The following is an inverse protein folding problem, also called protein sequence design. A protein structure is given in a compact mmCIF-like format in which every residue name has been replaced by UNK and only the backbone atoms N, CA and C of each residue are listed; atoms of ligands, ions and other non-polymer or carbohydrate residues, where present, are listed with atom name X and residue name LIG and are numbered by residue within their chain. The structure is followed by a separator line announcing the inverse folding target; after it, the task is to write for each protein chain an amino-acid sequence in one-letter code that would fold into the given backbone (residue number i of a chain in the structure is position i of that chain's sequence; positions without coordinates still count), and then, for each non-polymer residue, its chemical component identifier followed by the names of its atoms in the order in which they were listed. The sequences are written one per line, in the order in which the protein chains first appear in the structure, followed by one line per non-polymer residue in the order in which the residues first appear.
data_IF_386444812234
#
_entry.id   IF_386444812234
#
_cell.length_a   1.000
_cell.length_b   1.000
_cell.length_c   1.000
_cell.angle_alpha   90.00
_cell.angle_beta   90.00
_cell.angle_gamma   90.00
#
_symmetry.space_group_name_H-M   'P 1'
#
loop_
_entity.id
_entity.type
_entity.pdbx_description
1 polymer ?
#
# COMPACT_ATOMS: atom_id res chain seq x y z
N UNK A 1 -17.98 -2.81 -17.17
CA UNK A 1 -17.15 -3.83 -17.08
C UNK A 1 -16.60 -4.12 -15.32
N UNK A 2 -16.60 -4.89 -14.57
CA UNK A 2 -16.27 -4.81 -13.36
C UNK A 2 -15.14 -5.76 -13.33
N UNK A 3 -14.12 -5.75 -12.15
CA UNK A 3 -13.10 -6.71 -12.06
C UNK A 3 -13.05 -7.23 -10.82
N UNK A 4 -12.90 -8.41 -10.35
CA UNK A 4 -13.06 -8.94 -9.13
C UNK A 4 -11.29 -9.07 -8.77
N UNK A 5 -10.85 -9.20 -7.41
CA UNK A 5 -9.90 -9.72 -6.87
C UNK A 5 -9.88 -10.26 -5.68
N UNK A 6 -8.58 -11.41 -5.76
CA UNK A 6 -8.40 -12.20 -4.75
C UNK A 6 -7.90 -11.55 -3.89
N UNK A 7 -7.94 -11.91 -2.63
CA UNK A 7 -7.00 -11.42 -1.71
C UNK A 7 -5.85 -12.75 -1.69
N UNK A 8 -4.68 -12.43 -1.78
CA UNK A 8 -3.29 -13.08 -1.91
C UNK A 8 -2.70 -13.30 -0.39
N UNK A 9 -3.21 -12.05 1.06
CA UNK A 9 -2.37 -12.52 2.66
C UNK A 9 -3.61 -11.50 2.74
N UNK A 10 -2.86 -10.63 3.99
CA UNK A 10 -3.30 -9.89 4.88
C UNK A 10 -1.75 -8.87 5.60
N UNK A 11 -2.32 -8.29 6.34
CA UNK A 11 -1.55 -7.20 6.56
C UNK A 11 -1.71 -7.37 8.70
N UNK A 12 -0.31 -7.85 9.14
CA UNK A 12 -0.74 -7.99 10.49
C UNK A 12 0.36 -7.00 11.31
N UNK A 13 -0.18 -6.01 12.07
CA UNK A 13 0.47 -5.65 13.29
C UNK A 13 0.19 -5.65 14.24
N UNK A 14 0.90 -4.85 14.91
CA UNK A 14 0.34 -5.04 16.83
C UNK A 14 0.07 -3.76 17.43
N UNK A 15 0.30 -2.62 16.57
CA UNK A 15 -0.05 -1.50 16.96
C UNK A 15 -1.76 -1.41 16.24
N UNK A 16 -2.33 0.18 16.81
CA UNK A 16 -3.37 0.21 16.50
C UNK A 16 -3.40 1.56 15.74
N UNK A 17 -2.65 1.52 14.92
CA UNK A 17 -1.69 2.54 14.05
C UNK A 17 -1.93 1.83 12.27
N UNK A 18 -1.66 3.14 11.25
CA UNK A 18 -1.30 2.58 9.88
C UNK A 18 -0.41 3.67 10.02
N UNK A 19 1.15 3.51 10.95
CA UNK A 19 2.16 4.45 11.30
C UNK A 19 3.68 3.78 10.00
N UNK A 20 3.74 4.40 9.31
CA UNK A 20 5.06 4.27 8.38
C UNK A 20 6.50 3.67 9.38
N UNK A 21 6.18 4.00 10.08
CA UNK A 21 7.72 3.40 11.18
C UNK A 21 7.74 2.28 11.53
N UNK A 22 6.43 1.93 11.95
CA UNK A 22 6.74 0.39 12.83
C UNK A 22 6.64 -1.04 11.61
N UNK A 23 7.97 -1.80 12.36
CA UNK A 23 7.33 -3.09 11.19
C UNK A 23 6.61 -3.69 11.20
N UNK A 24 5.58 -4.29 10.43
CA UNK A 24 4.48 -5.12 10.37
C UNK A 24 5.03 -6.89 9.29
N UNK A 25 4.14 -7.63 9.75
CA UNK A 25 4.05 -8.83 9.09
C UNK A 25 3.26 -9.16 7.59
N UNK A 26 3.49 -9.08 6.93
CA UNK A 26 2.34 -9.47 5.57
C UNK A 26 2.60 -11.21 5.23
N UNK A 27 1.42 -11.54 5.81
CA UNK A 27 1.00 -12.80 5.87
C UNK A 27 0.46 -13.47 4.37
N UNK A 28 1.49 -13.92 3.54
CA UNK A 28 0.90 -14.72 2.45
C UNK A 28 -0.46 -15.97 2.59
N UNK A 29 -0.81 -16.28 2.07
CA UNK A 29 -1.58 -17.41 1.97
C UNK A 29 -1.18 -18.58 1.12
N UNK A 30 -1.00 -20.13 1.86
CA UNK A 30 -0.24 -21.16 1.43
C UNK A 30 -0.29 -21.20 0.22
N UNK A 31 -1.09 -21.48 -0.56
CA UNK A 31 -1.35 -21.43 -2.39
C UNK A 31 -0.36 -20.34 -2.93
N UNK A 32 -0.39 -19.27 -2.45
CA UNK A 32 0.48 -18.28 -3.24
C UNK A 32 1.98 -18.24 -2.96
N UNK A 33 2.39 -19.15 -1.88
CA UNK A 33 3.58 -18.71 -0.79
C UNK A 33 4.61 -19.05 -2.26
N UNK A 34 4.79 -19.77 -3.33
CA UNK A 34 5.91 -20.28 -4.00
C UNK A 34 6.48 -18.93 -5.03
N UNK A 35 5.10 -17.87 -4.80
CA UNK A 35 5.81 -16.72 -6.09
C UNK A 35 6.69 -16.20 -4.98
N UNK A 36 7.22 -15.97 -3.90
CA UNK A 36 7.98 -15.16 -3.33
C UNK A 36 8.92 -15.62 -3.11
N UNK A 37 9.67 -17.05 -3.78
CA UNK A 37 10.93 -17.28 -4.30
C UNK A 37 11.35 -15.72 -5.40
N UNK A 38 13.20 -15.38 -4.63
CA UNK A 38 13.57 -14.89 -4.91
C UNK A 38 13.35 -13.06 -4.69
N UNK A 39 12.56 -13.09 -3.83
CA UNK A 39 11.77 -11.51 -3.78
C UNK A 39 12.59 -11.06 -2.11
N UNK A 40 13.32 -12.17 -1.67
CA UNK A 40 14.35 -11.79 -1.09
C UNK A 40 15.79 -10.88 -1.05
N UNK A 41 16.18 -11.24 -2.65
CA UNK A 41 17.01 -10.89 -3.23
C UNK A 41 16.84 -9.06 -3.49
N UNK A 42 15.68 -8.73 -3.16
CA UNK A 42 15.56 -6.97 -2.97
C UNK A 42 15.73 -6.54 -2.06
N UNK A 43 15.88 -5.15 -2.26
CA UNK A 43 15.85 -4.44 -0.85
C UNK A 43 14.52 -3.66 -0.42
N UNK A 44 13.69 -3.48 -1.43
CA UNK A 44 12.36 -2.87 -1.25
C UNK A 44 10.87 -3.50 -2.54
N UNK A 45 10.34 -3.62 -1.67
CA UNK A 45 8.76 -4.02 -2.52
C UNK A 45 7.50 -3.21 -2.66
N UNK A 46 6.87 -3.00 -3.44
CA UNK A 46 5.90 -2.38 -3.81
C UNK A 46 4.67 -3.19 -2.64
N UNK A 47 3.45 -3.03 -2.28
CA UNK A 47 2.50 -3.53 -1.71
C UNK A 47 1.24 -2.64 -2.11
N UNK A 48 0.47 -3.35 -2.67
CA UNK A 48 -1.03 -3.09 -3.21
C UNK A 48 -1.99 -4.28 -2.17
N UNK A 49 -2.83 -3.37 -1.50
CA UNK A 49 -3.96 -3.66 -0.40
C UNK A 49 -4.64 -2.62 -0.09
N UNK A 50 -6.12 -3.30 0.29
CA UNK A 50 -7.69 -3.18 -0.18
C UNK A 50 -7.83 -2.76 1.32
N UNK A 51 -7.89 -1.08 0.84
CA UNK A 51 -8.49 -0.04 2.18
C UNK A 51 -9.63 -0.53 2.59
N UNK A 52 -10.07 -1.76 3.09
CA UNK A 52 -11.37 -2.64 3.33
C UNK A 52 -12.50 -1.46 4.65
N UNK A 53 -11.54 -0.98 5.12
CA UNK A 53 -12.65 0.22 6.15
C UNK A 53 -12.79 1.11 5.35
N UNK A 54 -11.91 1.36 4.51
CA UNK A 54 -12.93 2.89 3.82
C UNK A 54 -13.71 2.79 2.97
N UNK A 55 -15.05 3.53 3.26
CA UNK A 55 -16.51 3.88 2.64
C UNK A 55 -16.33 4.83 1.74
N UNK A 56 -16.69 4.52 0.14
CA UNK A 56 -16.29 5.58 -0.53
C UNK A 56 -18.02 6.26 -0.45
N UNK A 57 -17.94 7.51 -0.21
CA UNK A 57 -19.28 8.24 -0.24
C UNK A 57 -20.48 8.87 -1.76
N UNK A 58 -19.26 8.28 -2.72
CA UNK A 58 -19.46 8.95 -3.95
C UNK A 58 -18.52 10.42 -4.44
N UNK A 59 -18.18 11.54 -3.53
CA UNK A 59 -17.23 12.46 -3.31
C UNK A 59 -16.48 12.69 -4.27
N UNK A 60 -16.48 12.62 -5.38
CA UNK A 60 -15.19 13.17 -6.47
C UNK A 60 -14.08 14.28 -5.76
N UNK A 61 -14.58 14.92 -4.76
CA UNK A 61 -13.64 16.22 -4.45
C UNK A 61 -13.42 16.30 -2.87
N UNK A 62 -12.09 16.14 -3.06
CA UNK A 62 -12.00 16.61 -1.42
C UNK A 62 -10.98 17.55 -1.07
N UNK A 63 -10.99 17.77 -0.15
CA UNK A 63 -10.14 18.94 0.85
C UNK A 63 -9.00 18.59 0.83
N UNK A 64 -7.66 19.49 0.48
CA UNK A 64 -6.82 19.17 0.60
C UNK A 64 -5.59 20.15 0.98
N UNK A 65 -4.75 20.69 2.47
CA UNK A 65 -4.30 22.03 2.45
C UNK A 65 -4.89 22.87 1.73
N UNK A 66 -6.14 23.29 2.66
CA UNK A 66 -7.03 24.13 2.28
C UNK A 66 -7.14 24.04 0.88
N UNK A 67 -7.28 23.53 -0.07
CA UNK A 67 -7.70 23.45 -1.77
C UNK A 67 -8.56 22.27 -1.93
N UNK A 68 -9.54 22.58 -2.74
CA UNK A 68 -10.28 21.67 -2.77
C UNK A 68 -10.26 21.12 -4.08
N UNK A 69 -9.87 19.86 -4.43
CA UNK A 69 -9.10 19.04 -5.61
C UNK A 69 -10.06 17.64 -5.66
N UNK A 70 -9.92 17.01 -6.78
CA UNK A 70 -10.18 15.70 -7.50
C UNK A 70 -9.79 14.78 -6.37
N UNK A 71 -10.41 13.46 -6.39
CA UNK A 71 -9.85 12.51 -5.38
C UNK A 71 -8.77 12.03 -5.74
N UNK A 72 -8.27 12.01 -7.45
CA UNK A 72 -7.26 11.41 -8.25
C UNK A 72 -5.51 12.00 -7.67
N UNK A 73 -5.89 13.27 -7.53
CA UNK A 73 -4.87 14.18 -7.08
C UNK A 73 -4.51 14.26 -5.47
N UNK A 74 -4.94 13.11 -4.91
CA UNK A 74 -4.79 12.76 -3.27
C UNK A 74 -4.67 11.55 -3.37
N UNK A 75 -4.36 11.28 -1.86
CA UNK A 75 -4.14 10.09 -1.42
C UNK A 75 -4.90 9.77 -0.40
N UNK A 76 -6.30 10.07 -0.95
CA UNK A 76 -7.36 9.81 0.49
C UNK A 76 -8.08 8.42 -0.32
N UNK A 77 -8.35 7.62 1.03
CA UNK A 77 -8.48 6.16 0.89
C UNK A 77 -10.08 6.49 0.59
N UNK A 78 -11.24 7.35 0.68
CA UNK A 78 -12.40 7.02 0.11
C UNK A 78 -12.56 7.60 -1.58
N UNK A 79 -11.86 6.94 -2.29
CA UNK A 79 -12.47 6.57 -3.82
C UNK A 79 -13.04 5.62 -4.43
N UNK A 80 -13.15 5.65 -5.65
CA UNK A 80 -14.00 4.38 -6.20
C UNK A 80 -13.67 2.97 -6.01
N UNK A 81 -12.09 2.60 -6.02
CA UNK A 81 -11.42 1.87 -5.84
C UNK A 81 -10.44 2.15 -4.78
N UNK A 82 -10.56 1.48 -3.43
CA UNK A 82 -10.12 1.81 -1.96
C UNK A 82 -8.89 1.04 -2.44
N UNK A 83 -7.82 1.29 -2.96
CA UNK A 83 -6.52 0.23 -3.20
C UNK A 83 -5.40 1.44 -2.66
N UNK A 84 -4.92 0.73 -1.71
CA UNK A 84 -3.47 1.45 -1.31
C UNK A 84 -2.86 1.20 -1.68
N UNK A 85 -1.16 1.72 -1.77
CA UNK A 85 0.14 1.54 -2.42
C UNK A 85 1.07 1.90 -1.29
N UNK A 86 2.33 0.84 -0.95
CA UNK A 86 3.47 1.60 0.24
C UNK A 86 4.29 0.75 -0.75
N UNK A 87 5.54 1.64 -0.67
CA UNK A 87 7.08 1.44 -1.20
C UNK A 87 7.21 0.96 0.58
N UNK A 88 7.85 -0.40 0.77
CA UNK A 88 8.80 -0.76 1.98
C UNK A 88 9.59 -1.29 1.86
N UNK A 89 10.47 -1.03 2.96
CA UNK A 89 11.72 -1.72 3.11
C UNK A 89 11.62 -2.92 3.37
N UNK A 90 11.82 -4.31 2.64
CA UNK A 90 11.61 -5.57 3.19
C UNK A 90 13.44 -5.82 4.38
N UNK A 91 12.89 -6.30 4.92
CA UNK A 91 13.33 -6.87 6.46
C UNK A 91 13.86 -8.29 5.94
N UNK A 92 12.99 -9.18 6.06
CA UNK A 92 13.35 -10.47 6.61
C UNK A 92 11.98 -11.26 5.34
N UNK A 93 12.02 -12.38 4.56
CA UNK A 93 11.00 -13.35 4.71
C UNK A 93 11.26 -14.83 5.20
N UNK A 94 10.28 -14.85 6.19
CA UNK A 94 10.28 -16.76 6.61
C UNK A 94 9.23 -17.56 6.09
N UNK A 95 9.30 -18.36 5.15
CA UNK A 95 8.05 -19.27 4.65
C UNK A 95 6.87 -18.35 4.28
N UNK A 96 5.95 -18.21 4.15
CA UNK A 96 4.97 -17.44 3.57
C UNK A 96 4.77 -15.96 4.42
N UNK A 97 5.73 -15.85 5.23
CA UNK A 97 5.63 -14.24 6.29
C UNK A 97 6.49 -13.39 5.40
N UNK A 98 6.49 -12.25 4.96
CA UNK A 98 7.26 -11.06 5.15
C UNK A 98 7.55 -10.21 6.24
N UNK A 99 8.40 -9.69 6.06
CA UNK A 99 8.54 -8.81 7.34
C UNK A 99 8.93 -7.65 6.66
N UNK A 100 8.23 -6.23 6.75
CA UNK A 100 8.57 -5.45 5.98
C UNK A 100 8.10 -3.83 7.00
N UNK A 101 8.92 -2.90 6.45
CA UNK A 101 8.80 -1.72 6.93
C UNK A 101 8.43 0.04 6.12
N UNK A 102 7.85 0.59 6.76
CA UNK A 102 7.26 1.71 5.16
C UNK A 102 5.26 1.24 4.99
N UNK A 103 5.05 0.23 5.72
CA UNK A 103 3.07 -0.27 5.18
C UNK A 103 2.60 0.71 6.21
N UNK A 104 1.68 2.11 5.26
CA UNK A 104 0.78 2.46 5.76
C UNK A 104 -0.86 1.84 5.54
N UNK A 105 -1.10 1.03 6.30
CA UNK A 105 -2.17 0.29 6.36
C UNK A 105 -2.53 -0.56 8.08
N UNK A 106 -4.14 -0.61 8.28
CA UNK A 106 -3.92 -0.99 9.39
C UNK A 106 -4.29 -2.78 9.87
N UNK A 107 -4.72 -2.79 10.82
CA UNK A 107 -4.04 -4.81 11.05
C UNK A 107 -5.18 -5.15 10.41
N UNK A 108 -5.07 -6.67 9.92
CA UNK A 108 -5.89 -7.15 8.81
C UNK A 108 -6.31 -6.31 7.88
N UNK A 109 -5.35 -5.74 7.35
CA UNK A 109 -5.69 -5.02 6.13
C UNK A 109 -5.39 -6.41 5.12
N UNK A 110 -6.47 -6.52 3.75
CA UNK A 110 -5.67 -7.30 2.66
C UNK A 110 -4.94 -6.66 1.68
N UNK A 111 -4.25 -8.01 1.40
CA UNK A 111 -3.16 -8.28 0.34
C UNK A 111 -3.63 -8.12 -1.46
N UNK A 112 -3.76 -7.54 -2.03
CA UNK A 112 -4.00 -7.80 -3.08
C UNK A 112 -2.43 -8.00 -4.54
N UNK A 113 -1.24 -7.83 -4.04
CA UNK A 113 -0.49 -7.86 -4.98
C UNK A 113 1.17 -7.41 -4.29
N UNK A 114 1.71 -7.93 -4.48
CA UNK A 114 3.53 -7.27 -4.26
C UNK A 114 4.29 -7.56 -5.56
N UNK A 115 5.11 -6.74 -5.30
CA UNK A 115 6.23 -6.47 -6.70
C UNK A 115 7.81 -6.15 -6.20
N UNK A 116 8.34 -6.44 -6.70
CA UNK A 116 10.01 -5.97 -6.70
C UNK A 116 9.97 -4.19 -6.29
N UNK A 117 10.56 -3.39 -6.02
CA UNK A 117 11.04 -1.88 -6.11
C UNK A 117 12.29 -2.19 -6.88
N UNK A 118 12.47 -1.64 -8.12
CA UNK A 118 13.62 -1.20 -8.48
C UNK A 118 13.41 0.22 -9.64
N UNK A 119 14.82 0.15 -10.63
CA UNK A 119 14.72 1.69 -11.21
C UNK A 119 13.64 2.14 -12.04
N UNK A 120 13.01 1.31 -12.51
CA UNK A 120 11.59 1.42 -13.20
C UNK A 120 10.25 2.13 -12.63
N UNK A 121 10.53 1.66 -11.19
CA UNK A 121 9.36 2.74 -10.30
C UNK A 121 10.01 3.85 -9.90
N UNK A 122 11.16 4.66 -9.68
CA UNK A 122 11.54 5.95 -9.86
C UNK A 122 11.80 6.77 -10.60
N UNK A 123 10.72 7.93 -10.27
CA UNK A 123 10.72 9.09 -10.93
C UNK A 123 12.14 9.77 -11.14
N UNK A 124 12.83 10.16 -11.67
CA UNK A 124 14.44 11.01 -11.23
C UNK A 124 13.52 12.38 -11.17
N UNK A 125 12.44 12.75 -12.03
CA UNK A 125 12.27 14.63 -11.67
C UNK A 125 10.79 14.58 -11.82
N UNK A 126 10.90 14.70 -10.81
CA UNK A 126 9.09 14.99 -10.16
C UNK A 126 8.59 17.04 -10.15
N UNK A 127 7.34 16.75 -10.31
CA UNK A 127 6.63 18.25 -10.11
C UNK A 127 5.21 17.76 -9.40
N UNK A 128 5.30 18.96 -8.29
CA UNK A 128 4.06 18.42 -7.36
C UNK A 128 3.47 19.78 -7.40
N UNK A 129 2.50 19.90 -6.83
CA UNK A 129 1.68 21.43 -7.05
C UNK A 129 2.09 21.89 -5.63
N UNK A 130 1.82 23.42 -5.76
CA UNK A 130 2.43 24.18 -4.70
C UNK A 130 1.78 24.04 -3.14
N UNK A 131 0.32 23.52 -3.42
CA UNK A 131 -0.50 23.62 -2.29
C UNK A 131 0.13 22.05 -1.73
N UNK A 132 0.96 20.78 -2.58
CA UNK A 132 0.90 19.34 -2.02
C UNK A 132 1.53 19.11 -0.64
N UNK A 133 2.32 20.52 -0.56
CA UNK A 133 3.49 20.09 0.78
C UNK A 133 3.88 21.08 1.36
N UNK A 134 2.71 22.00 1.61
CA UNK A 134 2.50 22.95 2.75
C UNK A 134 2.63 22.28 3.94
N UNK A 135 3.39 22.41 4.59
CA UNK A 135 3.69 21.68 6.16
C UNK A 135 2.43 22.45 7.05
#
# INVERSE_FOLDING_TARGET
MEACFKYIGFIKRNDNSASRNATVEIHINEEYEEGLKGLEEFSHIIVLYHLHLANFDGRLLKEREGVMVGVFATRSQFRPNPIGISVAELIEIKDNIIIAKGINAFNNTPVLDIKPYDKWDRAEEVRVPTWHDVV
#
